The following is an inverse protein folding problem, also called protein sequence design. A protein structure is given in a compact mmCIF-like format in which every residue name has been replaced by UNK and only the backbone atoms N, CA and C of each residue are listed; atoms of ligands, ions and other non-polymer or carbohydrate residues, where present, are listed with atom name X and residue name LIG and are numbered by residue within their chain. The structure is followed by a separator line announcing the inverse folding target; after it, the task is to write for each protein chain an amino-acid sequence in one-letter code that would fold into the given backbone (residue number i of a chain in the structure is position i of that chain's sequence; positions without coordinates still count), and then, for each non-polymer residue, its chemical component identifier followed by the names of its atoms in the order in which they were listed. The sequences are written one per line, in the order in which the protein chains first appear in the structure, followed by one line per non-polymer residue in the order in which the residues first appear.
data_IF_951290768328
#
_entry.id   IF_951290768328
#
_cell.length_a   1.000
_cell.length_b   1.000
_cell.length_c   1.000
_cell.angle_alpha   90.00
_cell.angle_beta   90.00
_cell.angle_gamma   90.00
#
_symmetry.space_group_name_H-M   'P 1'
#
loop_
_entity.id
_entity.type
_entity.pdbx_description
1 polymer ?
#
# COMPACT_ATOMS: atom_id res chain seq x y z
N UNK A 1 -1.73 -25.99 3.78
CA UNK A 1 -1.63 -24.96 2.52
C UNK A 1 -2.54 -26.07 1.43
N UNK A 2 -2.65 -27.03 1.12
CA UNK A 2 -3.53 -27.94 0.19
C UNK A 2 -5.50 -27.71 0.17
N UNK A 3 -5.89 -26.94 1.69
CA UNK A 3 -6.84 -27.06 1.20
C UNK A 3 -7.60 -25.25 0.33
N UNK A 4 -6.50 -24.28 0.60
CA UNK A 4 -6.71 -23.16 -0.22
C UNK A 4 -6.31 -23.09 -1.78
N UNK A 5 -5.78 -23.81 -2.45
CA UNK A 5 -5.48 -24.74 -3.30
C UNK A 5 -7.10 -25.21 -4.04
N UNK A 6 -6.97 -25.77 -3.01
CA UNK A 6 -8.66 -26.87 -3.64
C UNK A 6 -9.47 -25.54 -3.80
N UNK A 7 -10.01 -24.99 -2.79
CA UNK A 7 -10.56 -23.28 -2.58
C UNK A 7 -10.83 -22.43 -4.24
N UNK A 8 -9.72 -22.28 -4.48
CA UNK A 8 -9.09 -21.25 -5.81
C UNK A 8 -9.04 -22.16 -7.06
N UNK A 9 -9.03 -23.40 -7.07
CA UNK A 9 -9.27 -24.32 -8.10
C UNK A 9 -10.92 -24.82 -8.33
N UNK A 10 -11.49 -24.54 -7.66
CA UNK A 10 -13.17 -25.01 -7.73
C UNK A 10 -14.17 -24.47 -8.94
N UNK A 11 -13.81 -23.54 -9.31
CA UNK A 11 -14.22 -22.79 -10.29
C UNK A 11 -13.04 -23.06 -11.93
N UNK A 12 -12.18 -24.02 -12.00
CA UNK A 12 -11.51 -24.13 -12.73
C UNK A 12 -11.26 -25.46 -13.13
N UNK A 13 -12.22 -26.30 -12.36
CA UNK A 13 -12.50 -27.82 -12.97
C UNK A 13 -13.49 -28.64 -14.05
N UNK A 14 -14.29 -26.84 -14.13
CA UNK A 14 -15.12 -27.29 -15.58
C UNK A 14 -13.91 -26.72 -17.33
N UNK A 15 -12.95 -26.36 -16.69
CA UNK A 15 -11.64 -26.68 -18.28
C UNK A 15 -10.85 -27.24 -18.18
N UNK A 16 -10.51 -28.60 -17.31
CA UNK A 16 -9.66 -29.34 -17.14
C UNK A 16 -8.13 -28.60 -17.34
N UNK A 17 -8.13 -27.93 -17.04
CA UNK A 17 -6.32 -27.22 -16.62
C UNK A 17 -6.08 -27.00 -15.23
N UNK A 18 -5.51 -28.19 -14.95
CA UNK A 18 -4.62 -27.70 -13.29
C UNK A 18 -3.67 -27.00 -13.14
N UNK A 19 -4.24 -25.90 -12.66
CA UNK A 19 -3.43 -24.61 -12.03
C UNK A 19 -2.33 -25.47 -11.12
N UNK A 20 -1.42 -25.10 -11.52
CA UNK A 20 -0.04 -25.55 -10.60
C UNK A 20 1.29 -24.18 -10.20
N UNK A 21 1.34 -23.71 -9.01
CA UNK A 21 2.17 -22.90 -8.41
C UNK A 21 3.36 -23.22 -7.73
N UNK A 22 4.52 -23.74 -7.83
CA UNK A 22 5.80 -23.79 -7.15
C UNK A 22 5.93 -22.93 -6.28
N UNK A 23 5.78 -22.70 -4.87
CA UNK A 23 6.07 -21.60 -3.86
C UNK A 23 7.21 -22.24 -3.05
N UNK A 24 7.83 -23.28 -3.36
CA UNK A 24 9.31 -23.78 -2.90
C UNK A 24 10.52 -23.64 -3.77
N UNK A 25 10.56 -24.02 -5.10
CA UNK A 25 11.42 -23.74 -6.06
C UNK A 25 11.33 -22.52 -6.86
N UNK A 26 10.48 -21.86 -7.25
CA UNK A 26 10.38 -20.80 -8.03
C UNK A 26 11.75 -19.95 -8.44
N UNK A 27 11.81 -19.82 -9.17
CA UNK A 27 12.93 -19.05 -9.93
C UNK A 27 12.84 -18.15 -10.67
N UNK A 28 13.04 -16.96 -10.51
CA UNK A 28 12.99 -15.80 -11.59
C UNK A 28 13.86 -16.07 -12.84
N UNK A 29 12.82 -16.01 -14.09
CA UNK A 29 13.53 -15.96 -15.53
C UNK A 29 14.30 -14.62 -15.34
N UNK A 30 15.33 -14.47 -16.55
CA UNK A 30 15.82 -13.34 -17.10
C UNK A 30 15.02 -12.15 -17.40
N UNK A 31 14.01 -11.99 -17.65
CA UNK A 31 13.05 -11.43 -17.93
C UNK A 31 12.20 -10.85 -16.65
N UNK A 32 12.26 -11.58 -15.80
CA UNK A 32 11.26 -11.38 -14.27
C UNK A 32 12.42 -10.43 -13.47
N UNK A 33 13.70 -10.77 -13.41
CA UNK A 33 14.70 -10.89 -12.82
C UNK A 33 14.72 -9.49 -12.15
N UNK A 34 14.72 -8.07 -12.81
CA UNK A 34 14.36 -6.92 -12.35
C UNK A 34 13.92 -6.57 -11.57
N UNK A 35 12.21 -7.12 -11.64
CA UNK A 35 11.13 -6.97 -10.76
C UNK A 35 11.69 -7.50 -9.48
N UNK A 36 11.83 -8.88 -10.08
CA UNK A 36 11.82 -9.56 -8.63
C UNK A 36 12.68 -9.32 -7.70
N UNK A 37 14.09 -8.79 -8.35
CA UNK A 37 14.91 -7.93 -7.28
C UNK A 37 14.43 -6.77 -6.44
N UNK A 38 13.52 -6.07 -7.06
CA UNK A 38 13.04 -5.04 -6.76
C UNK A 38 11.75 -5.44 -5.32
N UNK A 39 11.07 -6.29 -5.93
CA UNK A 39 10.15 -6.70 -4.90
C UNK A 39 10.84 -7.34 -3.75
N UNK A 40 11.57 -7.97 -4.43
CA UNK A 40 12.14 -9.11 -2.66
C UNK A 40 13.28 -8.01 -1.77
N UNK A 41 13.62 -7.24 -2.11
CA UNK A 41 13.76 -5.91 -1.21
C UNK A 41 13.25 -5.70 -0.44
N UNK A 42 12.23 -5.18 -1.05
CA UNK A 42 10.83 -4.60 0.10
C UNK A 42 10.65 -5.39 0.50
N UNK A 43 10.11 -7.07 0.20
CA UNK A 43 9.68 -7.93 1.45
C UNK A 43 10.57 -8.50 2.16
N UNK A 44 11.80 -8.31 2.27
CA UNK A 44 13.38 -8.18 3.19
C UNK A 44 12.47 -7.79 4.07
N UNK A 45 13.13 -6.00 3.92
CA UNK A 45 12.66 -5.38 4.92
C UNK A 45 11.61 -5.02 5.22
N UNK A 46 9.93 -5.81 5.04
CA UNK A 46 8.79 -5.75 5.34
C UNK A 46 8.90 -7.09 6.64
N UNK A 47 10.13 -7.87 6.49
CA UNK A 47 10.12 -8.74 7.78
C UNK A 47 10.72 -8.22 8.96
N UNK A 48 11.32 -7.00 9.04
CA UNK A 48 11.75 -6.04 9.87
C UNK A 48 10.76 -5.21 10.50
N UNK A 49 10.22 -5.00 9.25
CA UNK A 49 8.56 -4.00 10.37
C UNK A 49 7.70 -4.90 10.39
N UNK A 50 7.55 -5.85 10.29
CA UNK A 50 6.53 -7.14 11.21
C UNK A 50 7.12 -7.56 12.36
N UNK A 51 8.59 -7.59 12.75
CA UNK A 51 9.34 -7.78 13.86
C UNK A 51 9.39 -6.64 15.00
N UNK A 52 9.32 -5.45 14.39
CA UNK A 52 9.62 -4.11 15.01
C UNK A 52 7.73 -3.93 16.02
N UNK A 53 6.61 -4.01 14.49
CA UNK A 53 5.49 -4.41 15.04
C UNK A 53 4.94 -5.19 16.38
N UNK A 54 5.46 -6.08 16.50
CA UNK A 54 5.09 -7.25 17.01
C UNK A 54 5.84 -6.96 18.47
N UNK A 55 7.05 -6.28 18.49
CA UNK A 55 7.62 -5.54 19.87
C UNK A 55 7.15 -4.15 20.54
N UNK A 56 5.88 -4.04 19.68
CA UNK A 56 4.59 -2.69 19.75
C UNK A 56 4.88 -2.31 21.27
N UNK A 57 5.53 -1.65 22.35
CA UNK A 57 4.59 -2.18 23.48
C UNK A 57 4.01 -1.20 24.01
N UNK A 58 3.76 -0.01 22.67
CA UNK A 58 3.65 1.24 23.20
C UNK A 58 3.47 1.78 24.82
N UNK A 59 3.60 3.48 25.18
CA UNK A 59 3.95 4.38 26.27
C UNK A 59 2.73 4.98 26.99
N UNK A 60 1.52 3.54 27.23
CA UNK A 60 0.43 4.22 27.92
C UNK A 60 0.58 4.71 29.20
N UNK A 61 1.44 4.09 29.93
CA UNK A 61 1.49 3.92 31.33
C UNK A 61 2.20 5.46 31.53
N UNK A 62 3.32 6.00 31.23
CA UNK A 62 3.77 7.34 31.02
C UNK A 62 3.09 8.02 30.64
N UNK A 63 2.07 8.45 29.16
CA UNK A 63 0.95 8.79 28.84
C UNK A 63 0.38 9.29 30.00
N UNK A 64 -0.49 8.44 30.54
CA UNK A 64 -1.41 8.69 31.82
C UNK A 64 -1.05 9.08 32.87
N UNK A 65 0.51 9.05 33.13
CA UNK A 65 0.87 9.41 34.60
C UNK A 65 1.05 11.18 33.94
N UNK A 66 1.52 11.15 32.75
CA UNK A 66 1.29 12.87 32.13
C UNK A 66 0.21 13.48 32.14
N UNK A 67 -0.65 12.81 31.82
CA UNK A 67 -2.62 13.47 31.69
C UNK A 67 -3.06 13.37 32.46
N UNK A 68 -2.63 12.29 34.10
CA UNK A 68 -2.57 13.00 35.20
C UNK A 68 -2.53 13.50 36.18
N UNK A 69 -1.43 14.76 35.99
CA UNK A 69 -0.39 15.30 36.39
C UNK A 69 0.40 16.18 35.44
N UNK A 70 -0.78 17.09 35.13
CA UNK A 70 -0.24 18.19 33.60
C UNK A 70 1.00 19.49 34.46
N UNK A 71 0.78 19.58 35.65
CA UNK A 71 2.19 20.64 36.14
C UNK A 71 3.26 19.83 36.32
N UNK A 72 3.57 18.51 36.49
CA UNK A 72 4.57 17.72 36.77
C UNK A 72 5.81 17.82 35.84
N UNK A 73 6.51 18.67 35.15
CA UNK A 73 7.32 18.21 33.95
C UNK A 73 7.95 17.52 34.16
N UNK A 74 8.84 16.75 35.16
CA UNK A 74 9.31 15.20 34.63
C UNK A 74 8.34 14.32 34.37
N UNK A 75 7.21 14.58 34.34
CA UNK A 75 6.37 13.18 33.85
C UNK A 75 5.72 13.69 32.48
N UNK A 76 5.92 14.93 31.97
CA UNK A 76 5.93 15.25 30.76
C UNK A 76 6.74 15.00 29.74
N UNK A 77 8.47 15.34 30.21
CA UNK A 77 9.51 14.82 29.51
C UNK A 77 9.50 13.41 29.64
N UNK A 78 9.39 12.56 30.74
CA UNK A 78 9.09 10.97 30.51
C UNK A 78 7.97 10.28 29.62
N UNK A 79 7.28 10.92 29.41
CA UNK A 79 5.84 10.41 28.21
C UNK A 79 6.19 10.86 27.00
N UNK A 80 7.15 12.21 26.84
CA UNK A 80 7.75 12.44 25.58
C UNK A 80 9.13 11.59 25.14
N UNK A 81 9.93 11.12 26.34
CA UNK A 81 11.17 10.50 25.59
C UNK A 81 10.41 8.63 25.75
N UNK A 82 9.82 8.73 25.88
CA UNK A 82 9.06 7.47 25.39
C UNK A 82 8.19 6.81 24.20
N UNK A 83 7.15 8.29 23.78
CA UNK A 83 6.63 8.42 22.60
C UNK A 83 7.43 8.64 21.65
N UNK A 84 8.67 9.35 21.85
CA UNK A 84 9.25 9.78 20.50
C UNK A 84 9.69 8.27 19.70
N UNK A 85 10.50 7.89 19.87
CA UNK A 85 10.77 6.55 19.66
C UNK A 85 9.86 5.41 18.59
N UNK A 86 8.66 5.62 19.73
CA UNK A 86 7.44 4.98 18.76
C UNK A 86 6.44 5.32 17.88
N UNK A 87 6.92 6.76 17.90
CA UNK A 87 6.27 7.36 16.45
C UNK A 87 7.67 7.33 15.70
N UNK A 88 8.45 7.84 15.57
CA UNK A 88 8.95 7.49 14.90
C UNK A 88 9.53 6.08 13.76
N UNK A 89 8.72 5.07 14.73
CA UNK A 89 8.37 3.70 14.22
C UNK A 89 7.47 3.41 13.37
N UNK A 90 6.41 4.34 14.03
CA UNK A 90 4.93 4.41 13.40
C UNK A 90 5.23 5.50 11.86
N UNK A 91 5.97 6.15 11.95
CA UNK A 91 6.35 7.17 10.46
C UNK A 91 6.80 5.94 9.64
N UNK A 92 8.25 5.29 10.13
CA UNK A 92 9.17 4.40 9.17
C UNK A 92 7.74 2.95 8.82
N UNK A 93 6.78 2.44 9.21
CA UNK A 93 5.66 1.49 8.75
C UNK A 93 4.36 2.51 7.83
N UNK A 94 4.71 3.69 8.21
CA UNK A 94 3.48 4.04 7.16
C UNK A 94 4.04 4.35 5.55
N UNK A 95 5.82 5.08 6.01
CA UNK A 95 6.37 4.88 4.62
C UNK A 95 7.05 3.72 4.27
N UNK A 96 6.48 2.65 5.03
CA UNK A 96 6.99 1.27 3.93
C UNK A 96 5.86 0.72 3.11
N UNK A 97 4.70 1.54 4.00
CA UNK A 97 3.07 0.83 2.73
C UNK A 97 3.29 1.75 1.63
N UNK A 98 3.81 3.21 1.39
CA UNK A 98 4.14 3.31 0.14
C UNK A 98 4.77 2.97 -0.83
N UNK A 99 6.03 2.00 -0.18
CA UNK A 99 7.00 1.06 -1.05
C UNK A 99 6.14 -0.16 -1.48
N UNK A 100 5.24 -0.62 -0.74
CA UNK A 100 4.71 -1.96 -0.91
C UNK A 100 3.66 -1.72 -1.96
N UNK A 101 2.46 -0.50 -1.71
CA UNK A 101 2.55 0.05 -2.82
C UNK A 101 2.47 -0.38 -4.15
N UNK A 102 4.29 0.60 -4.15
CA UNK A 102 4.55 0.60 -5.09
C UNK A 102 5.56 -0.73 -5.98
N UNK A 103 5.92 -1.87 -4.99
CA UNK A 103 5.95 -2.75 -5.07
C UNK A 103 4.89 -3.93 -5.96
N UNK A 104 4.23 -3.74 -5.28
CA UNK A 104 2.26 -4.06 -5.53
C UNK A 104 2.07 -3.53 -7.20
N UNK A 105 2.30 -2.45 -7.85
CA UNK A 105 2.06 -1.99 -8.85
C UNK A 105 2.95 -2.55 -9.86
N UNK A 106 4.60 -2.80 -9.41
CA UNK A 106 5.69 -3.13 -10.38
C UNK A 106 4.73 -5.00 -11.25
N UNK A 107 4.08 -5.59 -9.69
CA UNK A 107 3.66 -7.16 -10.31
C UNK A 107 2.87 -6.95 -11.03
N UNK A 108 1.58 -5.99 -10.53
CA UNK A 108 0.01 -5.53 -11.11
C UNK A 108 0.67 -5.85 -13.15
N UNK A 109 1.65 -4.49 -13.10
CA UNK A 109 2.17 -3.95 -14.38
C UNK A 109 2.20 -5.65 -15.37
N UNK A 110 3.29 -6.24 -14.32
CA UNK A 110 3.90 -7.63 -15.23
C UNK A 110 2.79 -8.36 -15.23
N UNK A 111 1.95 -8.91 -14.63
CA UNK A 111 0.60 -10.03 -15.03
C UNK A 111 -0.47 -9.47 -16.04
N UNK A 112 -0.44 -7.78 -15.47
CA UNK A 112 -1.44 -7.20 -17.14
C UNK A 112 -0.96 -7.28 -18.25
N UNK A 113 0.04 -7.00 -18.45
CA UNK A 113 0.40 -6.42 -19.64
C UNK A 113 0.61 -7.62 -20.69
N UNK A 114 -0.25 -9.00 -20.54
CA UNK A 114 0.67 -10.23 -21.42
C UNK A 114 -0.76 -10.82 -22.25
N UNK A 115 -0.63 -11.02 -23.44
CA UNK A 115 -1.45 -11.51 -24.09
C UNK A 115 -1.86 -12.95 -23.90
N UNK A 116 -1.42 -13.58 -22.63
CA UNK A 116 -1.64 -14.92 -22.22
C UNK A 116 -3.38 -14.83 -21.20
N UNK A 117 -4.10 -15.88 -20.77
CA UNK A 117 -5.32 -15.91 -19.61
C UNK A 117 -4.41 -15.39 -18.21
N UNK A 118 -4.77 -14.81 -17.02
CA UNK A 118 -4.15 -14.52 -16.07
C UNK A 118 -4.12 -16.06 -15.30
N UNK A 119 -4.83 -17.13 -15.83
CA UNK A 119 -4.31 -18.28 -14.81
C UNK A 119 -2.97 -18.56 -15.76
N UNK A 120 -2.21 -18.82 -16.37
CA UNK A 120 -1.13 -19.16 -17.51
C UNK A 120 -0.39 -18.38 -17.38
N UNK A 121 -0.58 -16.67 -17.07
CA UNK A 121 0.15 -15.70 -16.44
C UNK A 121 0.80 -16.25 -15.20
N UNK A 122 0.19 -16.76 -14.32
CA UNK A 122 0.75 -16.71 -12.83
C UNK A 122 1.48 -18.45 -12.88
N UNK A 123 1.22 -19.37 -13.64
CA UNK A 123 1.73 -20.26 -13.80
C UNK A 123 3.35 -19.91 -14.54
N UNK A 124 3.58 -18.89 -15.75
CA UNK A 124 4.73 -18.60 -16.25
C UNK A 124 5.67 -17.78 -15.17
N UNK A 125 4.71 -17.42 -14.51
CA UNK A 125 5.61 -16.07 -13.92
C UNK A 125 5.07 -16.38 -12.22
N UNK A 126 5.88 -17.39 -11.68
CA UNK A 126 5.59 -18.75 -10.62
C UNK A 126 6.44 -17.29 -9.57
N UNK A 127 7.76 -17.06 -9.82
CA UNK A 127 8.40 -16.38 -9.14
C UNK A 127 7.70 -14.81 -8.14
N UNK A 128 7.33 -14.30 -9.68
CA UNK A 128 6.60 -13.30 -9.23
C UNK A 128 5.11 -13.36 -8.71
N UNK A 129 4.13 -14.70 -8.98
CA UNK A 129 3.40 -14.95 -8.02
C UNK A 129 3.61 -15.26 -6.87
N UNK A 130 4.71 -15.76 -5.99
CA UNK A 130 4.77 -16.40 -4.90
C UNK A 130 4.49 -14.37 -4.37
N UNK A 131 6.03 -13.79 -4.86
CA UNK A 131 6.23 -12.61 -4.41
C UNK A 131 4.81 -11.66 -4.16
N UNK A 132 4.28 -11.93 -5.27
CA UNK A 132 2.26 -11.21 -5.05
C UNK A 132 1.47 -11.76 -3.54
N UNK A 133 2.13 -13.06 -4.01
CA UNK A 133 1.18 -13.93 -2.07
C UNK A 133 2.07 -13.29 -0.62
N UNK A 134 3.37 -13.07 -1.15
CA UNK A 134 4.12 -12.65 0.36
C UNK A 134 3.87 -11.27 0.15
N UNK A 135 3.42 -10.48 -0.46
CA UNK A 135 2.88 -9.30 0.13
C UNK A 135 1.46 -9.39 0.91
N UNK A 136 0.86 -10.35 0.12
CA UNK A 136 -0.72 -9.87 0.70
C UNK A 136 -0.45 -10.56 2.34
N UNK A 137 0.59 -11.67 2.06
CA UNK A 137 0.79 -12.42 3.65
C UNK A 137 1.24 -11.41 4.57
N UNK A 138 2.15 -10.27 4.49
CA UNK A 138 2.45 -9.43 5.12
C UNK A 138 1.74 -8.33 5.67
N UNK A 139 0.85 -8.12 4.72
CA UNK A 139 -0.78 -7.16 4.54
C UNK A 139 -1.03 -7.81 5.65
N UNK A 140 -1.83 -8.43 5.61
CA UNK A 140 -2.22 -9.24 6.55
C UNK A 140 -1.79 -9.37 8.04
N UNK A 141 -0.84 -10.03 7.99
CA UNK A 141 -0.30 -10.32 8.74
C UNK A 141 0.29 -8.92 9.85
N UNK A 142 0.62 -8.02 9.00
CA UNK A 142 0.49 -6.01 10.13
C UNK A 142 -0.50 -6.09 10.30
N UNK A 143 -1.62 -6.13 9.89
CA UNK A 143 -2.81 -5.48 9.67
C UNK A 143 -3.57 -6.00 10.73
N UNK A 144 -4.01 -7.10 11.50
CA UNK A 144 -3.79 -8.15 12.38
C UNK A 144 -3.00 -7.86 13.53
N UNK A 145 -1.71 -7.50 13.75
CA UNK A 145 -0.92 -7.60 14.62
C UNK A 145 -1.58 -6.03 15.01
N UNK A 146 -1.67 -5.27 14.26
CA UNK A 146 -1.87 -3.57 14.24
C UNK A 146 -3.50 -3.60 15.23
N UNK A 147 -4.41 -4.73 14.47
CA UNK A 147 -6.05 -4.52 15.25
C UNK A 147 -5.89 -4.56 16.69
N UNK A 148 -4.79 -5.52 16.92
CA UNK A 148 -4.57 -6.15 18.73
C UNK A 148 -3.80 -5.59 19.04
N UNK A 149 -3.27 -4.14 18.88
CA UNK A 149 -2.15 -3.33 19.51
C UNK A 149 -2.67 -1.65 19.33
N UNK A 150 -3.55 -1.48 20.33
CA UNK A 150 -4.67 -0.23 20.45
C UNK A 150 -3.64 0.89 20.83
N UNK A 151 -2.59 0.78 21.73
CA UNK A 151 -1.55 1.14 21.51
C UNK A 151 -1.04 2.52 20.91
N UNK A 152 -1.10 1.68 19.44
CA UNK A 152 -0.57 2.75 18.19
C UNK A 152 -1.19 3.98 18.11
N UNK A 153 -2.42 3.36 17.92
CA UNK A 153 -3.46 5.02 18.19
C UNK A 153 -3.35 5.98 19.31
N UNK A 154 -3.04 5.76 20.50
CA UNK A 154 -3.33 6.04 21.73
C UNK A 154 -2.27 7.04 21.51
N UNK A 155 -0.99 6.30 21.47
CA UNK A 155 0.48 7.22 21.16
C UNK A 155 0.82 8.11 20.36
N UNK A 156 0.30 7.97 18.90
CA UNK A 156 -0.02 9.01 17.87
C UNK A 156 -0.73 9.76 18.55
N UNK A 157 -1.98 9.81 18.83
CA UNK A 157 -2.97 10.80 19.43
C UNK A 157 -2.51 11.44 20.40
N UNK A 158 -1.70 10.92 21.22
CA UNK A 158 -0.79 12.17 22.62
C UNK A 158 0.45 12.76 21.95
N UNK A 159 1.28 11.88 20.83
CA UNK A 159 2.59 12.75 20.03
C UNK A 159 1.43 13.93 19.82
N UNK A 160 0.69 14.21 18.49
CA UNK A 160 -0.07 15.15 17.82
C UNK A 160 -0.25 16.53 18.86
N UNK A 161 -1.34 15.81 20.02
CA UNK A 161 -1.67 17.26 20.88
C UNK A 161 -0.21 17.61 21.67
N UNK A 162 0.51 16.57 22.14
CA UNK A 162 1.67 17.57 22.77
C UNK A 162 2.42 18.22 21.49
N UNK A 163 2.67 18.30 20.55
CA UNK A 163 3.19 18.67 19.50
C UNK A 163 2.46 20.17 19.31
N UNK A 164 1.19 20.19 19.47
CA UNK A 164 0.23 20.85 18.96
C UNK A 164 0.35 22.14 19.81
N UNK A 165 0.02 21.63 21.37
CA UNK A 165 0.37 22.47 22.87
C UNK A 165 2.30 23.29 22.53
N UNK A 166 3.00 22.46 22.27
CA UNK A 166 4.36 23.26 22.14
C UNK A 166 4.45 24.10 21.24
N UNK A 167 4.16 24.10 20.02
CA UNK A 167 3.64 25.18 18.83
C UNK A 167 3.26 26.38 19.27
N UNK A 168 2.19 26.20 19.98
CA UNK A 168 1.28 27.50 20.86
C UNK A 168 2.24 28.20 21.56
N UNK A 169 3.09 27.84 22.55
CA UNK A 169 3.61 27.77 23.48
C UNK A 169 4.84 28.23 23.17
N UNK A 170 5.41 28.64 21.67
CA UNK A 170 6.77 29.26 21.06
C UNK A 170 8.14 28.97 21.91
N UNK A 171 8.37 27.43 22.22
CA UNK A 171 8.94 26.64 23.05
C UNK A 171 9.99 26.43 22.29
N UNK A 172 9.83 26.07 20.62
CA UNK A 172 11.24 25.41 20.05
C UNK A 172 11.33 26.25 18.37
N UNK A 173 12.31 26.67 18.98
CA UNK A 173 13.39 27.41 17.62
C UNK A 173 13.82 25.63 17.05
N UNK A 174 14.29 25.93 15.75
CA UNK A 174 14.26 25.01 14.93
C UNK A 174 14.92 23.29 15.63
N UNK A 175 13.55 22.68 15.65
CA UNK A 175 13.12 21.28 15.67
C UNK A 175 13.21 20.05 14.68
N UNK A 176 14.42 19.70 14.16
CA UNK A 176 14.82 18.80 12.84
C UNK A 176 13.53 18.21 12.91
N UNK A 177 13.07 17.59 13.94
CA UNK A 177 12.67 15.99 13.56
C UNK A 177 10.93 16.05 13.73
N UNK A 178 10.45 17.49 13.23
CA UNK A 178 9.12 17.76 13.23
C UNK A 178 8.52 16.71 12.01
N UNK A 179 7.52 15.87 12.49
CA UNK A 179 6.59 15.04 11.34
C UNK A 179 5.07 16.70 10.72
N UNK A 180 5.86 16.76 9.55
CA UNK A 180 5.24 17.88 8.93
C UNK A 180 3.42 17.72 9.05
N UNK A 181 2.65 18.92 9.34
CA UNK A 181 1.78 19.15 9.95
C UNK A 181 0.40 17.97 8.94
N UNK A 182 1.17 18.06 7.87
CA UNK A 182 0.02 16.93 6.56
C UNK A 182 0.16 15.55 6.76
N UNK A 183 1.63 15.37 6.41
CA UNK A 183 2.06 13.89 6.96
C UNK A 183 1.33 13.19 8.29
N UNK A 184 1.39 14.03 9.33
CA UNK A 184 0.58 13.47 10.74
C UNK A 184 -0.72 13.40 10.39
N UNK A 185 -1.56 13.95 9.55
CA UNK A 185 -2.94 14.28 9.31
C UNK A 185 -2.74 13.09 8.10
N UNK A 186 -2.11 11.93 7.41
CA UNK A 186 -2.21 11.07 6.40
C UNK A 186 -1.56 9.79 7.38
N UNK A 187 -0.79 10.41 8.38
CA UNK A 187 -0.83 8.89 9.31
C UNK A 187 -1.69 8.99 10.42
N UNK A 188 -2.76 9.85 10.14
CA UNK A 188 -3.69 9.89 11.11
C UNK A 188 -4.57 8.71 10.54
N UNK A 189 -4.71 9.41 9.56
CA UNK A 189 -5.63 8.26 8.59
C UNK A 189 -5.71 6.94 8.22
N UNK A 190 -4.51 6.96 7.83
CA UNK A 190 -3.70 5.19 7.95
C UNK A 190 -4.32 4.71 9.54
N UNK A 191 -3.57 5.19 10.31
CA UNK A 191 -3.81 4.21 11.62
C UNK A 191 -4.82 4.12 12.23
N UNK A 192 -6.24 5.14 11.48
CA UNK A 192 -7.39 5.26 11.85
C UNK A 192 -8.19 4.05 11.15
N UNK A 193 -7.89 3.61 10.12
CA UNK A 193 -8.30 2.31 9.30
C UNK A 193 -8.16 0.86 10.17
N UNK A 194 -8.85 0.06 10.14
CA UNK A 194 -8.51 -1.29 11.02
C UNK A 194 -7.51 -2.32 10.41
N UNK A 195 -7.69 -1.90 9.03
CA UNK A 195 -6.63 -2.60 7.85
C UNK A 195 -6.25 -1.88 7.12
N UNK A 196 -4.84 -0.91 7.76
CA UNK A 196 -4.49 -0.28 6.75
C UNK A 196 -3.60 0.02 5.61
N UNK A 197 -2.76 -1.33 5.93
CA UNK A 197 -1.82 -2.10 4.58
C UNK A 197 -2.78 -2.76 3.44
N UNK A 198 -3.84 -3.19 4.35
CA UNK A 198 -5.20 -3.57 2.94
C UNK A 198 -5.62 -2.81 2.05
N UNK A 199 -5.76 -1.79 3.16
CA UNK A 199 -6.71 -0.26 2.34
C UNK A 199 -6.04 0.09 1.41
N UNK A 200 -4.26 0.54 1.62
CA UNK A 200 -3.52 0.87 1.12
C UNK A 200 -3.01 0.17 -0.50
N UNK A 201 -3.35 -1.15 0.03
CA UNK A 201 -2.71 -2.20 -1.67
C UNK A 201 -4.69 -1.77 -2.48
N UNK A 202 -5.64 -1.71 -1.41
CA UNK A 202 -7.14 -1.78 -2.72
C UNK A 202 -6.74 -0.36 -3.41
N UNK A 203 -6.72 0.91 -2.36
CA UNK A 203 -6.67 1.96 -2.87
C UNK A 203 -5.64 1.87 -4.24
N UNK A 204 -4.24 1.05 -4.27
CA UNK A 204 -3.22 1.08 -5.37
C UNK A 204 -3.45 0.18 -6.75
N UNK A 205 -4.56 -0.96 -5.84
CA UNK A 205 -5.14 -1.84 -7.30
C UNK A 205 -6.19 -0.66 -7.87
N UNK A 206 -7.11 0.31 -7.25
CA UNK A 206 -8.11 1.11 -7.90
C UNK A 206 -7.45 1.71 -8.49
N UNK A 207 -5.83 2.60 -8.07
CA UNK A 207 -5.57 3.36 -9.35
C UNK A 207 -5.03 2.52 -10.31
N UNK A 208 -4.49 1.73 -9.98
CA UNK A 208 -3.41 0.61 -11.36
C UNK A 208 -5.07 0.48 -12.31
N UNK A 209 -6.29 -0.03 -11.97
CA UNK A 209 -7.05 -0.39 -12.79
C UNK A 209 -7.75 0.92 -13.63
N UNK A 210 -7.36 2.16 -13.24
CA UNK A 210 -8.31 3.58 -13.69
C UNK A 210 -6.60 3.96 -14.20
N UNK A 211 -5.93 3.66 -14.62
CA UNK A 211 -4.96 4.26 -15.56
C UNK A 211 -5.23 4.59 -16.88
N UNK A 212 -5.83 3.77 -17.30
CA UNK A 212 -6.61 4.38 -18.99
C UNK A 212 -7.57 5.94 -18.78
N UNK A 213 -8.22 6.01 -17.50
CA UNK A 213 -8.58 7.21 -17.54
C UNK A 213 -7.56 7.97 -17.55
N UNK A 214 -6.45 7.95 -17.13
CA UNK A 214 -5.49 9.10 -16.47
C UNK A 214 -4.93 9.59 -18.31
N UNK A 215 -4.39 8.12 -19.04
CA UNK A 215 -3.56 8.33 -20.13
C UNK A 215 -4.91 9.20 -21.10
N UNK A 216 -6.54 8.90 -20.92
CA UNK A 216 -7.15 9.53 -21.53
C UNK A 216 -7.21 11.11 -21.10
N UNK A 217 -7.50 11.68 -19.93
CA UNK A 217 -7.31 12.79 -19.48
C UNK A 217 -6.06 13.73 -19.85
N UNK A 218 -4.88 12.88 -19.46
CA UNK A 218 -3.57 14.27 -19.74
C UNK A 218 -3.47 14.09 -21.26
N UNK A 219 -3.94 13.48 -22.61
CA UNK A 219 -4.69 13.34 -23.54
C UNK A 219 -5.43 14.55 -23.91
N UNK A 220 -6.33 14.55 -23.01
CA UNK A 220 -7.49 15.97 -23.14
C UNK A 220 -6.96 17.30 -22.89
N UNK A 221 -5.99 17.66 -21.83
CA UNK A 221 -5.54 18.38 -21.67
C UNK A 221 -4.73 19.03 -22.16
N UNK A 222 -3.98 18.69 -23.07
CA UNK A 222 -2.95 19.37 -24.12
C UNK A 222 -4.30 19.63 -25.65
N UNK A 223 -3.79 20.44 -26.19
CA UNK A 223 -3.90 21.48 -27.04
C UNK A 223 -4.98 20.66 -28.36
N UNK A 224 -6.47 20.98 -28.45
CA UNK A 224 -7.24 19.81 -29.44
C UNK A 224 -6.29 19.02 -30.91
N UNK A 225 -5.69 20.09 -31.12
CA UNK A 225 -5.45 19.98 -32.37
C UNK A 225 -3.82 19.23 -33.00
N UNK A 226 -3.13 18.76 -31.31
CA UNK A 226 -2.24 18.27 -31.32
C UNK A 226 -2.17 17.02 -30.90
N UNK A 227 -2.98 16.44 -30.18
CA UNK A 227 -3.28 14.82 -29.63
C UNK A 227 -5.13 14.18 -30.40
N UNK A 228 -5.67 15.12 -31.20
CA UNK A 228 -7.16 14.39 -32.00
C UNK A 228 -6.79 13.27 -32.54
N UNK A 229 -5.20 12.98 -33.61
CA UNK A 229 -4.87 11.90 -33.86
C UNK A 229 -4.87 10.60 -32.93
N UNK A 230 -4.17 10.70 -31.69
CA UNK A 230 -4.02 9.92 -30.99
C UNK A 230 -5.25 10.09 -30.02
N UNK A 231 -6.38 10.43 -29.47
CA UNK A 231 -7.43 10.32 -29.26
C UNK A 231 -8.36 9.48 -30.50
N UNK A 232 -8.28 9.62 -31.38
CA UNK A 232 -8.52 8.92 -32.84
C UNK A 232 -8.32 7.43 -32.56
N UNK A 233 -6.89 7.24 -32.72
CA UNK A 233 -6.51 5.78 -32.39
C UNK A 233 -6.84 5.15 -31.38
N UNK A 234 -6.90 5.69 -29.97
CA UNK A 234 -7.82 5.38 -28.59
C UNK A 234 -9.06 4.86 -28.83
N UNK A 235 -10.06 5.98 -29.55
CA UNK A 235 -11.63 5.60 -30.00
C UNK A 235 -11.80 4.55 -31.48
N UNK A 236 -10.76 4.05 -32.54
CA UNK A 236 -10.94 3.16 -33.80
C UNK A 236 -9.76 2.32 -33.65
N UNK A 237 -9.15 2.69 -32.82
CA UNK A 237 -7.91 1.15 -33.19
C UNK A 237 -8.04 0.15 -31.88
N UNK A 238 -8.46 0.80 -30.67
CA UNK A 238 -8.68 0.13 -29.33
C UNK A 238 -9.87 -0.75 -29.36
N UNK A 239 -9.19 -2.40 -29.39
CA UNK A 239 -10.18 -3.63 -29.92
C UNK A 239 -11.47 -4.03 -29.02
N UNK A 240 -10.73 -3.32 -27.94
CA UNK A 240 -11.88 -3.60 -26.38
C UNK A 240 -12.72 -2.63 -25.69
N UNK A 241 -12.62 -1.15 -26.46
CA UNK A 241 -12.98 -0.31 -26.14
C UNK A 241 -14.73 -0.07 -26.13
N UNK A 242 -15.51 -1.28 -26.78
CA UNK A 242 -16.73 -0.91 -27.14
C UNK A 242 -17.47 -2.00 -26.45
N UNK A 243 -16.64 -3.07 -25.98
CA UNK A 243 -16.68 -4.65 -25.42
C UNK A 243 -17.93 -3.88 -23.66
N UNK A 244 -19.28 -5.04 -23.52
CA UNK A 244 -19.85 -4.82 -22.45
C UNK A 244 -18.65 -4.62 -21.03
N UNK A 245 -17.66 -4.95 -21.10
CA UNK A 245 -16.95 -5.28 -19.72
C UNK A 245 -16.49 -3.81 -19.39
N UNK A 246 -16.13 -2.88 -20.87
CA UNK A 246 -15.57 -1.28 -20.53
C UNK A 246 -16.00 -0.84 -20.04
N UNK A 247 -15.29 0.00 -18.81
CA UNK A 247 -16.32 0.46 -17.71
C UNK A 247 -16.61 2.11 -18.65
N UNK A 248 -18.06 2.27 -18.26
CA UNK A 248 -18.46 3.21 -19.15
C UNK A 248 -18.46 5.00 -18.86
N UNK A 249 -17.60 4.81 -18.25
CA UNK A 249 -16.70 6.45 -17.50
C UNK A 249 -16.08 6.55 -18.33
N UNK A 250 -14.73 5.14 -18.98
CA UNK A 250 -13.89 5.33 -20.43
C UNK A 250 -14.41 6.22 -21.58
N UNK A 251 -15.49 5.22 -21.60
CA UNK A 251 -16.45 5.38 -23.15
C UNK A 251 -16.76 7.08 -23.04
N UNK A 252 -17.51 7.09 -22.23
CA UNK A 252 -17.85 8.74 -21.97
C UNK A 252 -16.79 9.44 -22.04
N UNK A 253 -16.01 9.09 -22.10
CA UNK A 253 -14.24 10.27 -21.99
C UNK A 253 -13.52 10.09 -23.30
N UNK A 254 -14.21 9.15 -23.91
CA UNK A 254 -13.61 9.14 -25.54
C UNK A 254 -14.83 9.64 -26.60
N UNK A 255 -16.24 10.00 -26.02
CA UNK A 255 -17.17 10.23 -27.24
C UNK A 255 -16.39 11.58 -27.68
N UNK A 256 -16.73 11.72 -29.39
CA UNK A 256 -16.27 12.93 -29.62
C UNK A 256 -16.87 14.18 -29.43
N UNK A 257 -16.57 15.00 -29.19
CA UNK A 257 -17.71 16.66 -28.90
C UNK A 257 -18.25 16.99 -29.61
#
# INVERSE_FOLDING_TARGET
MGNLIRVLTRDLDSSGCNFFLDFEHAQPSEAERATFEKVKQVLEEGQEILEELQMYKGAGEEIRQAIQRPTVERLQQRAWAAVLPLVTKLHTFYDFSQKLESALCLLLDVFACAEAPPTQQLEQKQALAQQFAHILHFTLRFDELKMTTPAIQNDFSYYRRTISRMKINKLTGESQNEVDNELANRMSLFYACSTPMLKTLSDATDRFVSEIKGCIRLLKEQSPNSVEGLLNALRYTTKHLNDETTPKQIKNMLQPN
#
